data_IF_626643867532
#
_entry.id   IF_626643867532
#
_cell.length_a   1.000
_cell.length_b   1.000
_cell.length_c   1.000
_cell.angle_alpha   90.00
_cell.angle_beta   90.00
_cell.angle_gamma   90.00
#
_symmetry.space_group_name_H-M   'P 1'
#
loop_
_entity.id
_entity.type
_entity.pdbx_description
1 polymer ?
#
# COMPACT_ATOMS: atom_id res chain seq x y z
N UNK A 1 -18.87 30.39 -12.74
CA UNK A 1 -19.24 29.26 -12.50
C UNK A 1 -18.71 28.18 -12.95
N UNK A 2 -18.22 28.29 -14.67
CA UNK A 2 -17.72 27.36 -15.35
C UNK A 2 -16.21 27.35 -15.22
N UNK A 3 -15.43 28.30 -14.52
CA UNK A 3 -13.95 27.71 -14.45
C UNK A 3 -13.78 27.47 -13.32
N UNK A 4 -14.28 27.18 -12.17
CA UNK A 4 -14.10 26.54 -11.18
C UNK A 4 -14.07 25.07 -10.88
N UNK A 5 -14.81 24.50 -11.99
CA UNK A 5 -14.64 22.85 -12.38
C UNK A 5 -13.54 21.90 -12.79
N UNK A 6 -12.94 22.66 -13.57
CA UNK A 6 -12.05 22.13 -14.46
C UNK A 6 -10.89 21.77 -13.10
N UNK A 7 -10.17 22.75 -12.51
CA UNK A 7 -9.20 21.92 -11.34
C UNK A 7 -9.74 21.04 -10.22
N UNK A 8 -10.78 20.97 -9.82
CA UNK A 8 -11.83 20.00 -9.14
C UNK A 8 -11.33 18.82 -9.59
N UNK A 9 -11.72 18.70 -10.66
CA UNK A 9 -12.00 17.47 -11.59
C UNK A 9 -11.00 17.00 -11.99
N UNK A 10 -9.66 17.51 -12.03
CA UNK A 10 -7.98 17.08 -11.92
C UNK A 10 -7.59 16.84 -10.72
N UNK A 11 -8.04 17.79 -9.80
CA UNK A 11 -7.33 17.25 -8.22
C UNK A 11 -8.41 16.12 -7.94
N UNK A 12 -9.46 15.85 -8.29
CA UNK A 12 -9.90 14.21 -7.85
C UNK A 12 -9.59 13.09 -8.66
N UNK A 13 -9.17 13.66 -10.16
CA UNK A 13 -8.54 12.73 -11.11
C UNK A 13 -7.20 11.96 -10.87
N UNK A 14 -6.37 13.18 -9.35
CA UNK A 14 -5.46 12.41 -8.86
C UNK A 14 -5.43 11.53 -7.71
N UNK A 15 -6.00 11.78 -6.78
CA UNK A 15 -6.23 10.83 -5.72
C UNK A 15 -6.62 9.67 -5.94
N UNK A 16 -7.88 9.46 -6.92
CA UNK A 16 -7.98 8.37 -7.47
C UNK A 16 -7.35 7.62 -8.16
N UNK A 17 -6.30 8.17 -8.72
CA UNK A 17 -5.54 7.01 -9.39
C UNK A 17 -4.57 5.76 -9.15
N UNK A 18 -4.21 5.53 -7.08
CA UNK A 18 -3.95 4.95 -7.09
C UNK A 18 -4.79 3.74 -6.59
N UNK A 19 -6.05 4.00 -6.14
CA UNK A 19 -7.44 3.14 -5.82
C UNK A 19 -7.88 2.48 -7.02
N UNK A 20 -7.52 3.39 -7.40
CA UNK A 20 -8.63 3.42 -9.00
C UNK A 20 -8.17 2.03 -10.17
N UNK A 21 -6.79 2.14 -9.50
CA UNK A 21 -6.04 1.21 -10.75
C UNK A 21 -6.46 -0.69 -10.35
N UNK A 22 -6.50 -1.12 -8.85
CA UNK A 22 -6.77 -1.95 -8.91
C UNK A 22 -8.40 -2.71 -8.94
N UNK A 23 -9.23 -1.48 -9.60
CA UNK A 23 -10.34 -1.49 -9.59
C UNK A 23 -10.69 -1.53 -11.57
N UNK A 24 -9.83 -1.22 -12.10
CA UNK A 24 -10.00 -0.81 -13.53
C UNK A 24 -9.63 -2.26 -13.94
N UNK A 25 -10.45 -2.57 -15.47
CA UNK A 25 -10.40 -4.14 -16.02
C UNK A 25 -10.54 -3.27 -17.43
N UNK A 26 -9.93 -4.19 -18.53
CA UNK A 26 -10.13 -3.78 -20.11
C UNK A 26 -10.83 -5.25 -20.54
N UNK A 27 -11.86 -4.88 -21.43
CA UNK A 27 -11.90 -5.89 -21.94
C UNK A 27 -12.09 -6.03 -23.60
N UNK A 28 -12.06 -7.32 -23.89
CA UNK A 28 -12.27 -7.68 -25.58
C UNK A 28 -12.87 -8.90 -25.71
N UNK A 29 -13.71 -8.62 -26.32
CA UNK A 29 -14.80 -10.11 -26.73
C UNK A 29 -15.22 -10.01 -28.73
N UNK A 30 -15.44 -10.87 -29.20
CA UNK A 30 -16.07 -11.28 -30.10
C UNK A 30 -17.23 -11.92 -30.00
N UNK A 31 -17.90 -11.95 -30.96
CA UNK A 31 -19.39 -12.77 -30.56
C UNK A 31 -20.43 -12.95 -32.03
N UNK A 32 -21.39 -13.93 -32.23
CA UNK A 32 -22.41 -13.87 -33.37
C UNK A 32 -23.28 -13.42 -33.11
N UNK A 33 -23.97 -12.74 -33.93
CA UNK A 33 -24.71 -11.87 -33.91
C UNK A 33 -26.03 -12.99 -34.52
N UNK A 34 -27.22 -13.07 -34.02
CA UNK A 34 -28.31 -13.54 -34.13
C UNK A 34 -29.61 -12.39 -34.35
N UNK A 35 -30.44 -12.17 -35.69
CA UNK A 35 -31.49 -11.32 -35.60
C UNK A 35 -32.64 -12.30 -35.03
N UNK A 36 -33.11 -11.42 -34.57
CA UNK A 36 -34.66 -12.00 -34.21
C UNK A 36 -35.58 -11.41 -34.78
N UNK A 37 -35.77 -11.48 -35.88
CA UNK A 37 -36.80 -10.93 -37.28
C UNK A 37 -37.42 -12.05 -38.63
N UNK A 38 -37.82 -11.85 -39.34
CA UNK A 38 -38.47 -12.65 -40.36
C UNK A 38 -37.70 -13.29 -41.47
N UNK A 39 -36.55 -12.44 -41.35
CA UNK A 39 -35.22 -13.26 -42.08
C UNK A 39 -34.31 -14.35 -41.40
N UNK A 40 -34.92 -15.24 -40.80
CA UNK A 40 -34.56 -16.87 -40.14
C UNK A 40 -33.11 -17.17 -40.91
N UNK A 41 -33.29 -16.87 -42.27
CA UNK A 41 -32.29 -17.90 -42.92
C UNK A 41 -31.24 -17.63 -42.77
N UNK A 42 -30.16 -18.02 -43.34
CA UNK A 42 -28.90 -17.70 -43.41
C UNK A 42 -27.89 -18.53 -44.59
N UNK A 43 -28.76 -18.93 -45.52
CA UNK A 43 -28.49 -20.02 -46.45
C UNK A 43 -28.52 -19.56 -47.84
N UNK A 44 -28.28 -17.96 -48.15
CA UNK A 44 -27.72 -16.98 -49.00
C UNK A 44 -26.37 -17.40 -49.24
N UNK A 45 -25.98 -17.60 -50.82
CA UNK A 45 -24.17 -17.37 -51.19
C UNK A 45 -23.44 -16.44 -50.98
N UNK A 46 -24.17 -15.48 -50.49
CA UNK A 46 -23.68 -14.06 -50.30
C UNK A 46 -23.62 -13.64 -48.82
N UNK A 47 -23.92 -14.32 -48.27
CA UNK A 47 -24.31 -14.11 -46.44
C UNK A 47 -22.91 -14.22 -45.84
N UNK A 48 -22.40 -12.89 -45.28
CA UNK A 48 -21.30 -13.09 -44.52
C UNK A 48 -21.19 -13.80 -42.81
N UNK A 49 -20.53 -14.11 -42.07
CA UNK A 49 -21.18 -14.97 -40.51
C UNK A 49 -21.38 -13.46 -40.35
N UNK A 50 -22.82 -13.37 -39.36
CA UNK A 50 -22.91 -12.65 -38.24
C UNK A 50 -22.21 -12.54 -37.30
N UNK A 51 -20.83 -11.88 -37.16
CA UNK A 51 -19.78 -11.64 -36.52
C UNK A 51 -19.50 -10.27 -35.77
N UNK A 52 -19.59 -10.08 -34.73
CA UNK A 52 -19.19 -8.67 -33.84
C UNK A 52 -17.91 -8.80 -33.01
N UNK A 53 -16.93 -7.54 -33.32
CA UNK A 53 -15.60 -7.25 -32.10
C UNK A 53 -16.24 -6.29 -31.32
N UNK A 54 -15.86 -6.30 -30.20
CA UNK A 54 -16.23 -5.18 -28.66
C UNK A 54 -14.87 -5.10 -28.49
N UNK A 55 -14.77 -4.10 -27.53
CA UNK A 55 -13.91 -3.69 -26.59
C UNK A 55 -14.02 -2.64 -25.21
N UNK A 56 -13.94 -2.81 -23.97
CA UNK A 56 -14.72 -1.72 -23.07
C UNK A 56 -13.69 -1.90 -22.00
N UNK A 57 -14.10 -1.00 -21.07
CA UNK A 57 -13.29 -0.85 -19.70
C UNK A 57 -14.50 -1.17 -18.76
N UNK A 58 -14.05 -1.36 -17.57
CA UNK A 58 -14.68 -1.50 -16.57
C UNK A 58 -14.04 -0.93 -15.44
N UNK A 59 -14.70 -0.51 -14.61
CA UNK A 59 -14.70 0.12 -13.17
C UNK A 59 -15.29 -0.82 -11.91
N UNK A 60 -14.68 -1.41 -11.33
CA UNK A 60 -15.61 -1.84 -10.19
C UNK A 60 -16.12 -1.06 -8.86
N UNK A 61 -16.94 -0.55 -8.74
CA UNK A 61 -17.95 0.48 -7.82
C UNK A 61 -18.15 -0.41 -6.55
N UNK A 62 -18.05 -1.60 -6.74
CA UNK A 62 -18.50 -2.46 -5.35
C UNK A 62 -18.51 -3.85 -5.20
N UNK A 63 -17.79 -4.78 -4.34
CA UNK A 63 -17.44 -6.14 -4.75
C UNK A 63 -18.01 -6.84 -5.81
N UNK A 64 -19.63 -6.99 -5.85
CA UNK A 64 -20.46 -7.77 -6.70
C UNK A 64 -20.72 -6.86 -8.07
N UNK A 65 -20.62 -5.54 -8.35
CA UNK A 65 -20.73 -4.24 -8.88
C UNK A 65 -19.52 -3.91 -9.84
N UNK A 66 -19.87 -3.82 -11.16
CA UNK A 66 -18.83 -3.38 -11.88
C UNK A 66 -19.66 -2.08 -12.99
N UNK A 67 -19.13 -1.06 -13.12
CA UNK A 67 -19.51 -0.21 -14.08
C UNK A 67 -18.69 -0.32 -15.15
N UNK A 68 -19.88 -0.45 -16.59
CA UNK A 68 -18.52 -1.35 -17.65
C UNK A 68 -18.80 -0.27 -19.22
N UNK A 69 -18.36 0.27 -19.72
CA UNK A 69 -18.45 0.92 -20.79
C UNK A 69 -17.62 0.32 -22.06
N UNK A 70 -18.64 0.14 -23.20
CA UNK A 70 -18.15 -0.96 -24.00
C UNK A 70 -18.54 -0.20 -25.56
N UNK A 71 -17.85 -0.69 -26.18
CA UNK A 71 -18.19 -0.17 -28.02
C UNK A 71 -17.50 -1.51 -28.77
N UNK A 72 -18.48 -1.25 -29.76
CA UNK A 72 -18.69 -2.89 -30.51
C UNK A 72 -18.75 -2.04 -31.97
N UNK A 73 -18.10 -2.99 -32.57
CA UNK A 73 -18.48 -2.93 -34.26
C UNK A 73 -19.13 -4.33 -34.97
N UNK A 74 -19.87 -4.69 -35.73
CA UNK A 74 -20.23 -6.01 -36.52
C UNK A 74 -20.63 -6.13 -37.70
N UNK A 75 -21.24 -7.11 -38.09
CA UNK A 75 -22.48 -7.42 -38.90
C UNK A 75 -23.42 -8.08 -38.69
N UNK A 76 -24.95 -8.19 -39.50
CA UNK A 76 -25.67 -8.89 -39.24
C UNK A 76 -26.47 -9.04 -40.93
N UNK A 77 -26.42 -10.05 -41.50
CA UNK A 77 -26.88 -10.68 -42.45
C UNK A 77 -27.95 -11.61 -42.06
N UNK A 78 -29.13 -11.60 -42.69
CA UNK A 78 -30.33 -12.44 -42.92
C UNK A 78 -30.92 -12.84 -44.22
N UNK A 79 -31.80 -13.70 -44.29
CA UNK A 79 -32.16 -13.57 -45.72
C UNK A 79 -33.78 -14.64 -45.26
N UNK A 80 -34.62 -14.33 -46.52
CA UNK A 80 -35.69 -15.53 -46.36
C UNK A 80 -36.41 -15.47 -48.20
N UNK A 81 -36.93 -15.97 -48.58
CA UNK A 81 -37.57 -16.48 -49.71
C UNK A 81 -37.09 -15.97 -51.05
N UNK A 82 -36.92 -14.31 -50.88
CA UNK A 82 -37.07 -12.86 -52.10
C UNK A 82 -35.75 -12.27 -51.90
N UNK A 83 -35.91 -11.67 -50.10
CA UNK A 83 -34.95 -10.69 -49.92
C UNK A 83 -34.00 -11.14 -48.99
N UNK A 84 -32.55 -10.54 -49.29
CA UNK A 84 -31.44 -10.38 -48.57
C UNK A 84 -30.77 -9.39 -47.69
N UNK A 85 -30.77 -8.85 -46.69
CA UNK A 85 -30.08 -8.22 -46.19
C UNK A 85 -28.98 -7.94 -45.50
N UNK A 86 -28.14 -6.81 -45.56
CA UNK A 86 -27.00 -7.01 -45.05
C UNK A 86 -26.81 -5.44 -44.17
N UNK A 87 -26.43 -5.48 -42.66
CA UNK A 87 -26.24 -4.60 -41.63
C UNK A 87 -25.46 -4.44 -41.09
N UNK A 88 -24.71 -3.27 -41.36
CA UNK A 88 -23.04 -3.12 -40.36
C UNK A 88 -23.86 -1.91 -39.22
N UNK A 89 -23.36 -2.65 -37.98
CA UNK A 89 -23.77 -1.89 -36.76
C UNK A 89 -22.69 -1.29 -36.07
N UNK A 90 -22.44 -0.45 -35.11
CA UNK A 90 -21.76 0.16 -34.61
C UNK A 90 -22.46 0.35 -32.91
N UNK A 91 -21.54 -0.03 -31.50
CA UNK A 91 -22.64 0.22 -30.51
C UNK A 91 -21.78 1.19 -29.52
N UNK A 92 -22.28 1.82 -28.79
CA UNK A 92 -21.92 2.56 -27.56
C UNK A 92 -22.26 1.99 -26.61
N UNK A 93 -22.15 1.73 -25.14
CA UNK A 93 -23.13 1.35 -24.18
C UNK A 93 -22.20 1.52 -22.98
N UNK A 94 -22.76 2.08 -21.80
CA UNK A 94 -22.47 2.29 -20.40
C UNK A 94 -23.75 1.31 -19.60
N UNK A 95 -22.61 0.06 -18.82
CA UNK A 95 -23.87 -0.35 -18.11
C UNK A 95 -23.27 -1.60 -17.28
N UNK A 96 -23.92 -2.06 -16.58
CA UNK A 96 -23.39 -2.91 -15.09
C UNK A 96 -23.21 -3.97 -15.05
N UNK A 97 -22.14 -4.71 -14.74
CA UNK A 97 -22.11 -6.06 -14.36
C UNK A 97 -22.44 -5.92 -13.08
N UNK A 98 -23.36 -7.75 -12.90
CA UNK A 98 -23.85 -7.83 -11.45
C UNK A 98 -23.03 -8.97 -10.83
N UNK A 99 -21.90 -9.24 -10.95
CA UNK A 99 -21.48 -10.93 -9.88
C UNK A 99 -22.70 -11.31 -8.92
N UNK A 100 -23.37 -12.46 -9.61
CA UNK A 100 -23.69 -12.95 -8.44
C UNK A 100 -23.21 -14.25 -7.57
N UNK A 101 -22.16 -14.53 -7.99
CA UNK A 101 -21.84 -15.61 -7.00
C UNK A 101 -20.92 -14.72 -6.27
N UNK A 102 -20.57 -12.98 -6.18
CA UNK A 102 -19.90 -12.55 -4.83
C UNK A 102 -20.89 -12.13 -3.89
N UNK A 103 -22.37 -12.48 -3.90
CA UNK A 103 -23.39 -12.43 -3.10
C UNK A 103 -23.25 -13.17 -1.78
N UNK A 104 -22.64 -15.07 -2.63
CA UNK A 104 -22.94 -15.81 -1.51
C UNK A 104 -21.50 -16.23 -0.82
N UNK A 105 -20.09 -16.01 -2.10
CA UNK A 105 -19.24 -15.94 -1.30
C UNK A 105 -17.76 -15.05 -2.04
N UNK A 106 -17.76 -14.43 -0.94
CA UNK A 106 -16.87 -12.49 -1.30
C UNK A 106 -16.14 -13.30 -1.81
N UNK A 107 -14.88 -14.01 -1.85
CA UNK A 107 -13.51 -14.76 -1.69
C UNK A 107 -13.49 -15.89 -2.89
N UNK A 108 -14.58 -16.02 -3.34
CA UNK A 108 -14.78 -17.20 -4.50
C UNK A 108 -14.34 -16.20 -5.64
N UNK A 109 -13.27 -16.29 -6.28
CA UNK A 109 -12.69 -15.67 -7.83
C UNK A 109 -12.25 -16.26 -8.84
N UNK A 110 -12.78 -17.83 -8.58
CA UNK A 110 -12.60 -18.89 -10.04
C UNK A 110 -13.72 -19.00 -10.94
N UNK A 111 -14.70 -18.61 -10.68
CA UNK A 111 -16.03 -18.44 -11.68
C UNK A 111 -16.92 -17.62 -10.81
N UNK A 112 -17.24 -16.58 -12.24
CA UNK A 112 -17.85 -15.38 -11.63
C UNK A 112 -19.09 -15.48 -13.06
N UNK A 113 -20.75 -15.09 -12.13
CA UNK A 113 -21.78 -15.08 -13.02
C UNK A 113 -22.03 -13.86 -13.04
N UNK A 114 -22.11 -13.23 -14.15
CA UNK A 114 -22.11 -11.78 -14.53
C UNK A 114 -23.80 -11.92 -14.75
N UNK A 115 -24.97 -10.90 -14.18
CA UNK A 115 -25.89 -10.57 -14.78
C UNK A 115 -25.78 -8.92 -15.57
N UNK A 116 -25.47 -8.87 -16.55
CA UNK A 116 -25.07 -7.56 -17.48
C UNK A 116 -26.96 -6.68 -17.74
N UNK A 117 -26.74 -5.25 -17.52
CA UNK A 117 -27.43 -4.61 -18.27
C UNK A 117 -26.62 -3.11 -18.63
N UNK A 118 -26.96 -2.57 -19.82
CA UNK A 118 -26.65 -1.59 -20.57
C UNK A 118 -26.78 -1.23 -21.37
N UNK A 119 -27.82 0.18 -21.09
CA UNK A 119 -28.18 1.47 -22.02
C UNK A 119 -27.12 1.82 -23.21
N UNK A 120 -27.57 2.23 -24.00
CA UNK A 120 -26.09 2.96 -24.86
C UNK A 120 -26.98 3.47 -26.60
N UNK A 121 -26.76 3.51 -27.23
CA UNK A 121 -26.50 3.95 -28.62
C UNK A 121 -25.67 3.01 -29.70
N UNK A 122 -26.59 2.57 -30.85
CA UNK A 122 -26.13 1.80 -32.00
C UNK A 122 -26.48 2.94 -33.04
N UNK A 123 -25.51 3.09 -34.17
CA UNK A 123 -25.60 3.33 -35.22
C UNK A 123 -25.58 1.92 -36.17
N UNK A 124 -26.37 2.55 -36.98
CA UNK A 124 -26.43 1.00 -38.49
C UNK A 124 -26.69 1.49 -39.89
N UNK A 125 -26.20 1.02 -40.71
CA UNK A 125 -26.48 1.19 -42.10
C UNK A 125 -27.07 -0.43 -42.71
N UNK A 126 -27.91 -0.45 -43.37
CA UNK A 126 -28.92 -1.92 -43.80
C UNK A 126 -29.01 -1.53 -44.97
N UNK A 127 -28.99 -2.63 -46.01
CA UNK A 127 -29.28 -2.67 -47.55
C UNK A 127 -29.57 -3.88 -47.27
N UNK A 128 -31.05 -4.12 -48.21
CA UNK A 128 -31.85 -4.95 -48.87
C UNK A 128 -31.55 -5.08 -50.69
N UNK A 129 -31.79 -6.53 -51.08
CA UNK A 129 -30.91 -7.00 -52.07
C UNK A 129 -32.38 -8.47 -52.65
N UNK A 130 -32.60 -8.34 -53.55
CA UNK A 130 -33.27 -9.02 -54.45
C UNK A 130 -32.26 -10.03 -54.33
N UNK A 131 -32.69 -11.60 -54.34
CA UNK A 131 -31.80 -12.57 -54.39
C UNK A 131 -32.06 -13.03 -55.68
N UNK A 132 -32.80 -13.13 -56.54
CA UNK A 132 -32.44 -13.54 -58.37
C UNK A 132 -31.66 -12.36 -58.82
N UNK A 133 -31.85 -10.86 -58.97
CA UNK A 133 -31.51 -10.23 -59.75
C UNK A 133 -29.92 -9.60 -58.74
N UNK A 134 -29.72 -9.28 -57.59
CA UNK A 134 -28.94 -9.05 -56.49
C UNK A 134 -28.87 -7.49 -56.61
N UNK A 135 -30.26 -6.97 -57.35
CA UNK A 135 -30.48 -5.76 -57.59
C UNK A 135 -30.81 -4.73 -55.63
N UNK A 136 -30.17 -4.25 -55.38
CA UNK A 136 -30.24 -2.89 -54.38
C UNK A 136 -31.80 -2.17 -54.35
N UNK A 137 -32.48 -3.13 -53.43
CA UNK A 137 -33.89 -2.49 -53.36
C UNK A 137 -34.16 -1.21 -51.98
N UNK A 138 -33.34 -1.34 -50.77
CA UNK A 138 -33.38 -0.74 -50.23
C UNK A 138 -32.48 -0.24 -49.66
N UNK A 139 -32.17 1.00 -49.07
CA UNK A 139 -31.27 1.64 -48.36
C UNK A 139 -31.71 2.13 -47.03
N UNK A 140 -31.02 1.60 -45.53
CA UNK A 140 -31.03 2.47 -44.18
C UNK A 140 -30.11 2.90 -43.45
N UNK A 141 -29.90 4.25 -43.45
CA UNK A 141 -30.85 5.19 -43.56
C UNK A 141 -30.48 5.73 -44.99
N UNK A 142 -31.58 6.56 -45.45
CA UNK A 142 -31.90 6.82 -47.10
C UNK A 142 -30.48 7.56 -46.97
N UNK A 143 -29.31 7.61 -48.21
CA UNK A 143 -28.43 8.55 -48.75
C UNK A 143 -29.05 9.68 -49.24
N UNK A 144 -28.55 10.62 -48.34
CA UNK A 144 -28.79 11.91 -48.87
C UNK A 144 -29.25 12.72 -47.86
N UNK A 145 -30.67 12.08 -46.98
CA UNK A 145 -31.39 12.91 -45.95
C UNK A 145 -31.23 12.54 -44.45
N UNK A 146 -30.20 11.29 -44.15
CA UNK A 146 -29.51 11.42 -42.81
C UNK A 146 -28.30 10.43 -43.16
N UNK A 147 -27.52 10.70 -42.13
CA UNK A 147 -26.37 9.53 -42.02
C UNK A 147 -26.11 9.12 -40.65
N UNK A 148 -25.74 7.53 -40.36
CA UNK A 148 -26.32 6.63 -39.33
C UNK A 148 -27.01 7.29 -38.23
N UNK A 149 -28.06 7.09 -38.52
CA UNK A 149 -29.17 7.47 -37.53
C UNK A 149 -28.93 6.59 -35.87
N UNK A 150 -28.58 7.12 -34.56
CA UNK A 150 -28.83 6.98 -33.30
C UNK A 150 -29.65 6.58 -33.47
N UNK A 151 -29.30 5.06 -32.86
CA UNK A 151 -31.32 4.45 -32.02
C UNK A 151 -30.54 4.14 -30.68
N UNK A 152 -31.49 4.23 -29.70
CA UNK A 152 -31.15 3.96 -28.19
C UNK A 152 -31.45 2.10 -28.17
N UNK A 153 -30.28 1.64 -27.62
CA UNK A 153 -30.38 -0.04 -27.31
C UNK A 153 -30.12 -0.15 -25.86
N UNK A 154 -30.71 -0.67 -26.07
CA UNK A 154 -30.68 -1.68 -24.15
C UNK A 154 -30.22 -3.11 -24.04
N UNK A 155 -29.33 -3.33 -24.21
CA UNK A 155 -28.37 -4.41 -23.59
C UNK A 155 -28.71 -4.92 -22.59
N UNK A 156 -29.07 -6.53 -22.28
CA UNK A 156 -29.12 -7.30 -21.29
C UNK A 156 -28.87 -8.70 -21.22
N UNK A 157 -28.31 -9.38 -20.56
CA UNK A 157 -28.13 -10.88 -20.59
C UNK A 157 -27.27 -11.02 -19.01
N UNK A 158 -26.01 -12.00 -19.54
CA UNK A 158 -25.56 -12.60 -18.60
C UNK A 158 -24.33 -13.25 -18.87
N UNK A 159 -23.02 -13.59 -18.54
CA UNK A 159 -22.06 -14.30 -18.71
C UNK A 159 -21.54 -14.78 -17.64
N UNK A 160 -20.66 -15.91 -18.09
CA UNK A 160 -20.12 -16.94 -17.27
C UNK A 160 -17.99 -16.34 -17.18
N UNK A 161 -17.32 -16.16 -16.59
CA UNK A 161 -16.35 -15.98 -15.88
C UNK A 161 -15.40 -16.80 -15.28
N UNK A 162 -14.20 -17.29 -15.94
CA UNK A 162 -13.17 -18.44 -15.64
C UNK A 162 -12.22 -17.91 -15.65
N UNK A 163 -11.31 -17.92 -14.65
CA UNK A 163 -10.07 -16.68 -13.93
C UNK A 163 -9.38 -18.15 -14.53
N UNK A 164 -8.26 -17.59 -15.59
CA UNK A 164 -7.55 -18.33 -15.97
C UNK A 164 -5.73 -17.90 -15.09
N UNK A 165 -6.41 -16.70 -14.55
CA UNK A 165 -4.86 -15.72 -13.95
C UNK A 165 -5.44 -14.93 -12.74
N UNK A 166 -4.78 -14.58 -11.79
CA UNK A 166 -5.39 -13.43 -10.79
C UNK A 166 -5.55 -12.13 -11.91
N UNK A 167 -5.46 -11.93 -13.06
CA UNK A 167 -5.26 -10.50 -13.63
C UNK A 167 -6.24 -11.38 -15.25
N UNK A 168 -6.50 -12.47 -15.40
CA UNK A 168 -7.04 -12.55 -16.66
C UNK A 168 -8.48 -13.54 -16.89
N UNK A 169 -9.37 -13.25 -17.12
CA UNK A 169 -10.20 -14.02 -16.84
C UNK A 169 -11.00 -14.25 -18.73
N UNK A 170 -10.91 -15.71 -19.07
CA UNK A 170 -11.94 -15.96 -19.67
C UNK A 170 -13.75 -15.75 -20.01
N UNK A 171 -14.19 -15.33 -20.88
CA UNK A 171 -15.95 -15.01 -21.12
C UNK A 171 -16.61 -15.18 -21.33
N UNK A 172 -17.40 -16.26 -21.50
CA UNK A 172 -18.73 -16.62 -22.62
C UNK A 172 -19.98 -15.85 -21.78
N UNK A 173 -20.55 -16.10 -23.10
CA UNK A 173 -22.02 -14.75 -22.61
C UNK A 173 -22.97 -14.75 -23.35
N UNK A 174 -24.23 -14.45 -23.30
CA UNK A 174 -25.12 -14.02 -24.22
C UNK A 174 -25.71 -12.72 -23.66
N UNK A 175 -26.68 -12.11 -24.46
CA UNK A 175 -27.28 -10.56 -24.19
C UNK A 175 -28.51 -10.85 -25.41
N UNK A 176 -29.15 -10.34 -24.78
CA UNK A 176 -30.26 -9.76 -26.23
C UNK A 176 -30.08 -8.35 -25.76
N UNK A 177 -30.48 -7.35 -27.44
CA UNK A 177 -30.30 -6.14 -27.40
C UNK A 177 -31.88 -6.01 -27.93
N UNK A 178 -32.76 -4.94 -27.00
CA UNK A 178 -33.62 -3.96 -27.40
C UNK A 178 -33.33 -3.28 -28.09
N UNK A 179 -33.82 -2.68 -29.23
CA UNK A 179 -33.70 -1.34 -30.19
C UNK A 179 -34.77 -0.67 -30.09
N UNK A 180 -35.02 0.71 -29.64
CA UNK A 180 -36.08 1.43 -29.38
C UNK A 180 -36.47 2.25 -30.52
N UNK A 181 -37.44 2.16 -31.49
CA UNK A 181 -38.01 2.63 -32.61
C UNK A 181 -37.57 2.82 -33.94
N UNK A 182 -36.75 1.77 -33.72
CA UNK A 182 -36.33 1.49 -35.24
C UNK A 182 -36.88 0.25 -36.11
N UNK A 183 -37.54 0.30 -37.22
CA UNK A 183 -38.13 -0.60 -37.83
C UNK A 183 -37.33 -1.11 -39.37
N UNK A 184 -36.41 -0.28 -39.33
CA UNK A 184 -35.12 -0.47 -40.48
C UNK A 184 -33.99 -1.00 -40.47
N UNK A 185 -33.89 -2.13 -39.11
CA UNK A 185 -32.45 -2.66 -39.09
C UNK A 185 -32.20 -3.76 -39.88
N UNK A 186 -33.06 -4.18 -40.89
CA UNK A 186 -33.41 -5.61 -41.48
C UNK A 186 -33.65 -4.89 -42.92
N UNK A 187 -33.63 -3.37 -43.23
CA UNK A 187 -34.25 -3.26 -44.41
C UNK A 187 -35.23 -3.41 -45.00
N UNK A 188 -36.39 -3.49 -44.22
CA UNK A 188 -37.83 -3.81 -44.61
C UNK A 188 -38.44 -3.56 -43.10
N UNK A 189 -39.45 -2.33 -43.64
CA UNK A 189 -40.45 -1.48 -42.71
C UNK A 189 -41.62 -2.83 -42.79
N UNK A 190 -41.85 -3.55 -41.82
CA UNK A 190 -42.72 -4.49 -41.28
C UNK A 190 -43.26 -4.32 -40.04
N UNK A 191 -44.24 -3.36 -39.86
CA UNK A 191 -44.47 -3.28 -38.28
C UNK A 191 -44.02 -1.87 -37.77
N UNK A 192 -45.02 -1.39 -36.63
CA UNK A 192 -44.61 -0.92 -35.59
C UNK A 192 -43.56 -1.33 -34.64
N UNK A 193 -43.26 -1.96 -34.40
CA UNK A 193 -42.33 -2.94 -33.61
C UNK A 193 -41.08 -2.44 -33.31
N UNK A 194 -40.75 -2.67 -31.95
CA UNK A 194 -39.45 -2.31 -31.78
C UNK A 194 -38.58 -3.55 -32.34
N UNK A 195 -37.41 -3.41 -32.74
CA UNK A 195 -36.19 -4.82 -33.29
C UNK A 195 -35.41 -5.32 -32.29
N UNK A 196 -35.15 -6.33 -32.37
CA UNK A 196 -34.18 -7.15 -31.37
C UNK A 196 -33.46 -8.05 -31.76
N UNK A 197 -32.33 -8.43 -31.49
CA UNK A 197 -30.84 -9.49 -31.57
C UNK A 197 -30.42 -9.81 -30.72
N UNK A 198 -30.02 -11.39 -30.69
CA UNK A 198 -29.40 -11.47 -29.90
C UNK A 198 -27.94 -11.65 -30.00
N UNK A 199 -26.39 -11.76 -28.63
CA UNK A 199 -25.40 -12.02 -29.39
C UNK A 199 -24.83 -13.07 -28.46
N UNK A 200 -24.27 -14.10 -28.64
CA UNK A 200 -23.55 -15.19 -28.26
C UNK A 200 -21.89 -14.41 -28.00
N UNK A 201 -20.95 -14.20 -26.89
CA UNK A 201 -19.92 -13.72 -26.80
C UNK A 201 -18.76 -14.69 -26.31
N UNK A 202 -17.60 -14.69 -26.89
CA UNK A 202 -16.59 -15.01 -26.72
C UNK A 202 -15.77 -14.15 -25.61
N UNK A 203 -15.14 -13.44 -24.86
CA UNK A 203 -13.87 -12.32 -24.58
C UNK A 203 -12.94 -12.39 -23.36
N UNK A 204 -12.03 -12.07 -23.80
CA UNK A 204 -11.14 -11.86 -22.11
C UNK A 204 -11.74 -10.58 -21.81
N UNK A 205 -11.16 -10.57 -19.86
CA UNK A 205 -11.33 -9.64 -18.93
C UNK A 205 -10.00 -9.24 -18.21
N UNK A 206 -9.47 -8.31 -18.48
CA UNK A 206 -7.73 -8.12 -17.92
C UNK A 206 -8.08 -6.95 -16.75
N UNK A 207 -7.34 -7.25 -15.66
CA UNK A 207 -7.56 -6.78 -14.39
C UNK A 207 -6.02 -6.21 -13.86
N UNK A 208 -6.41 -4.88 -13.97
CA UNK A 208 -5.07 -3.64 -13.71
C UNK A 208 -4.63 -4.03 -12.09
N UNK A 209 -4.90 -5.15 -11.70
CA UNK A 209 -4.73 -5.89 -9.99
C UNK A 209 -2.88 -5.43 -10.05
N UNK A 210 -2.49 -4.44 -9.34
CA UNK A 210 -1.61 -4.58 -8.74
C UNK A 210 -0.86 -6.27 -8.09
N UNK A 211 0.31 -6.79 -8.15
CA UNK A 211 0.99 -7.77 -7.82
C UNK A 211 1.27 -7.20 -6.55
N UNK A 212 0.58 -7.91 -5.57
CA UNK A 212 1.24 -7.80 -3.81
C UNK A 212 2.25 -8.03 -3.51
N UNK A 213 3.06 -8.89 -4.74
CA UNK A 213 4.52 -8.94 -4.16
C UNK A 213 5.61 -8.40 -4.92
N UNK A 214 5.32 -7.12 -5.61
CA UNK A 214 6.32 -5.75 -6.11
C UNK A 214 5.98 -4.94 -5.45
N UNK A 215 6.24 -4.58 -4.61
CA UNK A 215 6.65 -3.86 -3.46
C UNK A 215 6.98 -2.32 -4.46
N UNK A 216 6.07 -1.48 -4.83
CA UNK A 216 6.21 -0.26 -5.21
C UNK A 216 6.99 0.91 -3.88
N UNK A 217 8.46 0.89 -3.99
CA UNK A 217 9.12 1.23 -3.40
C UNK A 217 8.13 2.90 -3.99
N UNK A 218 7.90 3.95 -3.03
CA UNK A 218 7.54 5.64 -3.11
C UNK A 218 9.18 5.92 -3.76
N UNK A 219 8.61 6.44 -4.39
CA UNK A 219 10.50 7.40 -5.34
C UNK A 219 11.25 8.47 -4.00
N UNK A 220 10.12 8.80 -3.23
CA UNK A 220 10.40 10.04 -2.42
C UNK A 220 10.85 9.23 -1.02
N UNK A 221 10.20 8.41 -0.64
CA UNK A 221 10.31 7.52 0.76
C UNK A 221 11.93 6.95 0.36
N UNK A 222 12.29 6.14 -0.94
CA UNK A 222 13.65 5.80 -1.35
C UNK A 222 14.29 6.78 -0.99
N UNK A 223 14.12 7.33 -1.30
CA UNK A 223 15.42 9.09 -1.58
C UNK A 223 15.42 9.45 -0.19
N UNK A 224 14.52 9.28 0.50
CA UNK A 224 14.17 10.09 1.78
C UNK A 224 15.58 8.87 2.76
N UNK A 225 14.96 7.44 2.29
CA UNK A 225 15.97 5.91 3.21
C UNK A 225 17.10 6.78 2.88
N UNK A 226 17.90 6.44 1.59
CA UNK A 226 18.64 6.30 1.26
C UNK A 226 19.34 8.00 1.51
N UNK A 227 18.84 8.78 1.79
CA UNK A 227 19.24 10.12 2.59
C UNK A 227 20.01 9.79 3.82
N UNK A 228 18.79 8.93 4.70
CA UNK A 228 19.13 8.41 5.95
C UNK A 228 20.05 7.82 6.04
N UNK A 229 20.70 6.51 5.00
CA UNK A 229 21.75 5.67 5.04
C UNK A 229 22.48 6.42 5.03
N UNK A 230 22.68 7.48 4.10
CA UNK A 230 23.82 8.75 3.88
C UNK A 230 24.38 8.82 4.75
N UNK A 231 23.33 9.52 5.90
CA UNK A 231 23.98 10.69 6.94
C UNK A 231 24.22 9.40 8.26
N UNK A 232 23.53 8.16 8.35
CA UNK A 232 24.22 7.24 8.94
C UNK A 232 25.27 7.10 8.94
N UNK A 233 25.93 6.51 7.73
CA UNK A 233 27.09 5.77 6.84
C UNK A 233 28.17 7.25 7.86
N UNK A 234 27.89 8.39 7.26
CA UNK A 234 28.64 9.30 7.53
C UNK A 234 28.81 9.78 9.20
N UNK A 235 27.97 9.76 9.92
CA UNK A 235 28.30 9.30 11.31
C UNK A 235 29.04 8.41 11.93
N UNK A 236 28.76 6.99 11.31
CA UNK A 236 29.87 6.11 11.62
C UNK A 236 30.96 6.33 11.27
N UNK A 237 31.34 7.13 9.52
CA UNK A 237 32.75 7.55 9.37
C UNK A 237 33.42 8.45 10.64
N UNK A 238 32.24 9.24 11.13
CA UNK A 238 32.79 10.11 11.97
C UNK A 238 32.81 9.76 13.80
N UNK A 239 32.52 8.40 13.59
CA UNK A 239 32.72 7.48 15.19
C UNK A 239 33.71 7.11 15.25
N UNK A 240 34.02 6.51 14.30
CA UNK A 240 35.69 5.80 13.52
C UNK A 240 36.67 6.84 14.05
N UNK A 241 36.71 7.57 13.27
CA UNK A 241 37.36 9.00 13.31
C UNK A 241 37.75 9.49 14.46
N UNK A 242 36.74 9.48 15.41
CA UNK A 242 36.59 9.90 16.55
C UNK A 242 37.59 8.63 17.75
N UNK A 243 36.88 7.76 17.44
CA UNK A 243 37.74 6.17 18.16
C UNK A 243 39.16 6.60 17.56
N UNK A 244 39.48 6.50 16.44
CA UNK A 244 41.12 6.50 16.12
C UNK A 244 42.08 7.91 17.20
N UNK A 245 41.35 8.95 17.10
CA UNK A 245 41.44 9.98 18.01
C UNK A 245 41.24 9.93 19.29
N UNK A 246 40.49 9.24 19.87
CA UNK A 246 40.43 8.80 21.22
C UNK A 246 41.79 8.29 21.26
N UNK A 247 42.02 6.59 20.46
CA UNK A 247 43.84 6.04 21.01
C UNK A 247 44.74 6.72 20.41
N UNK A 248 44.74 7.73 20.19
CA UNK A 248 45.70 8.49 20.00
C UNK A 248 45.82 9.17 21.32
N UNK A 249 45.18 9.73 22.02
CA UNK A 249 44.83 10.54 22.77
C UNK A 249 45.28 9.84 24.47
N UNK A 250 44.69 8.22 24.26
CA UNK A 250 45.27 7.03 24.70
C UNK A 250 46.85 6.94 25.10
N UNK A 251 47.63 6.88 23.52
CA UNK A 251 48.82 6.94 23.78
C UNK A 251 49.16 7.72 24.26
N UNK A 252 48.93 8.77 23.92
CA UNK A 252 49.80 9.97 24.29
C UNK A 252 49.60 10.18 26.01
N UNK A 253 48.08 10.29 26.51
CA UNK A 253 48.15 9.79 27.77
C UNK A 253 49.25 8.87 28.55
N UNK A 254 49.46 7.48 28.36
CA UNK A 254 50.27 6.50 28.80
C UNK A 254 51.60 6.65 28.46
N UNK A 255 51.90 7.42 27.46
CA UNK A 255 53.46 8.25 27.55
C UNK A 255 53.57 9.50 28.58
N UNK A 256 52.85 10.48 28.81
CA UNK A 256 53.23 11.56 29.77
C UNK A 256 52.77 10.58 30.90
N UNK A 257 51.94 9.79 31.48
CA UNK A 257 51.83 8.81 32.59
C UNK A 257 53.77 8.65 32.41
N UNK A 258 54.34 7.28 31.97
CA UNK A 258 55.08 6.75 31.92
C UNK A 258 56.64 7.98 32.23
N UNK A 259 56.27 9.61 31.23
CA UNK A 259 56.98 10.54 31.73
C UNK A 259 57.10 10.71 32.99
N UNK A 260 55.85 10.84 33.82
CA UNK A 260 55.83 11.74 35.06
C UNK A 260 56.48 10.34 35.98
N UNK A 261 56.23 8.84 35.71
CA UNK A 261 56.86 7.77 36.48
C UNK A 261 58.57 8.08 36.81
N UNK A 262 58.99 8.47 35.39
CA UNK A 262 60.41 8.63 35.08
C UNK A 262 61.01 9.87 36.02
N UNK A 263 59.97 10.87 36.06
CA UNK A 263 60.64 11.94 36.32
C UNK A 263 60.18 11.99 37.73
N UNK A 264 59.45 11.06 38.34
CA UNK A 264 59.21 10.99 40.36
C UNK A 264 60.38 9.89 40.24
N UNK A 265 60.57 8.94 40.20
CA UNK A 265 61.88 8.03 40.04
C UNK A 265 63.30 8.94 40.20
N UNK A 266 63.64 10.37 39.24
CA UNK A 266 64.33 11.26 38.71
C UNK A 266 64.10 12.18 40.26
N UNK A 267 63.12 12.10 40.98
CA UNK A 267 62.88 13.22 41.71
C UNK A 267 63.20 12.50 43.30
N UNK A 268 62.39 11.30 43.29
CA UNK A 268 62.99 10.18 44.32
C UNK A 268 64.59 10.17 44.79
N UNK A 269 65.20 9.88 43.48
CA UNK A 269 66.81 10.36 43.30
C UNK A 269 67.46 11.52 43.66
N UNK A 270 66.98 12.33 43.24
CA UNK A 270 67.12 13.83 43.74
C UNK A 270 67.23 13.79 44.93
N UNK A 271 65.81 13.66 45.74
CA UNK A 271 65.44 13.85 47.33
C UNK A 271 66.32 13.25 47.95
N UNK A 272 67.03 11.24 47.58
CA UNK A 272 68.29 11.09 48.58
C UNK A 272 69.19 11.73 48.63
N UNK A 273 69.29 12.20 47.75
CA UNK A 273 70.74 13.47 48.01
C UNK A 273 70.49 14.86 48.65
N UNK A 274 69.53 15.11 49.33
CA UNK A 274 69.01 16.26 50.03
C UNK A 274 68.43 15.89 50.64
N UNK A 275 69.20 15.87 52.09
CA UNK A 275 69.24 16.13 53.41
C UNK A 275 68.35 15.63 54.07
N UNK A 276 68.06 14.59 55.09
CA UNK A 276 67.80 14.56 56.84
C UNK A 276 67.29 15.86 56.91
N UNK A 277 66.14 15.17 57.92
CA UNK A 277 65.26 16.23 58.98
C UNK A 277 64.57 16.85 58.31
N UNK A 278 63.04 16.34 58.66
CA UNK A 278 62.21 16.80 59.95
C UNK A 278 60.40 16.52 59.58
N UNK A 279 60.06 16.37 60.75
CA UNK A 279 58.33 16.14 60.92
C UNK A 279 57.35 15.94 60.67
N UNK A 280 56.87 14.55 60.83
CA UNK A 280 55.97 14.12 60.81
C UNK A 280 54.29 15.10 61.03
N UNK A 281 53.20 15.83 60.19
CA UNK A 281 52.43 15.85 60.70
C UNK A 281 51.64 15.21 60.24
N UNK A 282 51.07 14.09 61.32
CA UNK A 282 49.51 13.27 61.53
C UNK A 282 48.44 14.49 60.94
N UNK A 283 47.70 14.33 59.79
CA UNK A 283 46.31 14.79 59.29
C UNK A 283 45.39 13.92 60.09
N UNK A 284 44.54 13.64 60.61
CA UNK A 284 43.34 12.13 61.11
C UNK A 284 42.48 12.36 60.18
N UNK A 285 43.14 11.24 59.79
CA UNK A 285 41.84 10.30 58.64
C UNK A 285 40.68 9.73 59.69
N UNK A 286 39.71 11.35 59.99
CA UNK A 286 38.26 10.43 60.24
C UNK A 286 37.55 10.38 58.94
N UNK A 287 37.92 9.17 58.73
CA UNK A 287 36.43 8.49 57.87
C UNK A 287 35.88 6.74 58.47
N UNK A 288 35.15 7.51 59.34
CA UNK A 288 33.85 6.28 59.97
C UNK A 288 33.46 5.95 58.56
N UNK A 289 33.37 5.22 58.33
CA UNK A 289 32.96 3.86 57.19
C UNK A 289 31.05 4.45 57.14
N UNK A 290 30.85 4.84 56.47
CA UNK A 290 29.35 4.60 56.28
C UNK A 290 29.03 3.51 56.22
N UNK A 291 28.25 2.26 56.96
CA UNK A 291 27.83 1.15 57.31
C UNK A 291 27.45 0.23 55.94
N UNK A 292 28.42 -0.99 55.69
CA UNK A 292 27.61 -2.00 54.75
C UNK A 292 27.08 -2.14 53.71
N UNK A 293 27.52 -1.59 52.74
CA UNK A 293 26.67 -1.82 51.11
C UNK A 293 26.62 -2.73 50.89
N UNK A 294 26.99 -3.91 51.57
CA UNK A 294 27.46 -5.27 50.90
C UNK A 294 26.07 -5.82 51.63
N UNK A 295 25.71 -5.42 53.04
CA UNK A 295 24.67 -6.03 53.97
C UNK A 295 23.13 -5.30 52.80
N UNK A 296 23.27 -4.28 52.55
CA UNK A 296 22.10 -3.94 52.48
C UNK A 296 21.87 -4.54 51.00
N UNK A 297 22.79 -5.36 50.11
CA UNK A 297 22.32 -5.96 49.16
C UNK A 297 21.79 -7.17 48.90
N UNK A 298 22.04 -7.57 50.71
CA UNK A 298 21.79 -9.27 51.01
C UNK A 298 20.14 -9.58 50.63
N UNK A 299 19.26 -8.50 51.10
CA UNK A 299 17.79 -9.25 51.05
C UNK A 299 16.66 -9.10 49.75
N UNK A 300 16.66 -10.00 49.22
CA UNK A 300 15.09 -9.60 48.25
C UNK A 300 14.61 -8.24 48.56
N UNK A 301 15.02 -7.28 47.88
CA UNK A 301 14.10 -6.10 47.87
C UNK A 301 13.99 -5.26 46.90
N UNK A 302 12.95 -4.81 46.60
CA UNK A 302 12.92 -3.95 45.43
C UNK A 302 13.67 -2.08 45.75
N UNK A 303 14.48 -1.76 44.85
CA UNK A 303 15.31 -0.77 45.31
C UNK A 303 14.94 0.64 44.07
N UNK A 304 14.81 1.71 44.34
CA UNK A 304 14.80 2.55 43.47
C UNK A 304 16.42 3.25 42.69
N UNK A 305 17.04 2.77 41.92
CA UNK A 305 17.67 3.14 41.05
C UNK A 305 17.65 4.72 40.39
N UNK A 306 18.54 5.27 40.94
CA UNK A 306 18.63 6.84 40.21
C UNK A 306 19.80 7.55 39.47
N UNK A 307 21.01 6.84 39.85
CA UNK A 307 22.31 6.69 38.56
C UNK A 307 22.55 5.02 38.23
N UNK A 308 23.03 5.13 36.93
CA UNK A 308 24.38 4.04 36.80
C UNK A 308 25.26 4.95 36.15
N UNK A 309 26.47 4.51 36.86
CA UNK A 309 27.99 5.61 36.78
C UNK A 309 29.25 4.43 36.50
N UNK A 310 30.24 4.81 35.79
CA UNK A 310 31.22 3.84 35.50
C UNK A 310 32.19 3.89 36.45
N UNK A 311 32.24 4.19 37.50
CA UNK A 311 33.17 4.30 38.91
C UNK A 311 32.97 5.01 40.21
N UNK A 312 33.17 4.73 40.97
CA UNK A 312 32.68 4.77 42.48
C UNK A 312 32.59 6.07 42.91
N UNK A 313 34.00 7.05 42.72
CA UNK A 313 33.72 8.63 42.64
C UNK A 313 32.57 9.41 42.07
N UNK A 314 32.45 9.05 40.58
CA UNK A 314 31.61 9.52 39.87
C UNK A 314 29.78 9.25 40.61
N UNK A 315 29.87 7.99 41.27
CA UNK A 315 28.64 7.10 41.72
C UNK A 315 28.35 8.35 43.14
N UNK A 316 29.53 8.51 44.10
CA UNK A 316 29.67 9.40 45.18
C UNK A 316 29.32 10.71 44.92
N UNK A 317 29.89 11.63 43.56
CA UNK A 317 29.89 12.78 43.32
C UNK A 317 28.65 13.15 43.10
N UNK A 318 27.81 12.32 42.33
CA UNK A 318 26.25 12.24 42.18
C UNK A 318 25.76 12.58 43.32
N UNK A 319 25.71 11.74 44.30
CA UNK A 319 25.38 11.70 45.32
C UNK A 319 25.41 12.89 45.96
N UNK A 320 26.60 13.73 46.25
CA UNK A 320 26.57 14.82 46.76
C UNK A 320 26.30 15.90 46.35
N UNK A 321 26.16 16.06 44.79
CA UNK A 321 25.53 16.72 43.84
C UNK A 321 24.02 16.56 44.22
N UNK A 322 23.52 15.79 44.76
CA UNK A 322 21.97 15.51 44.56
C UNK A 322 21.09 16.06 45.60
N UNK A 323 20.43 16.95 45.06
CA UNK A 323 19.02 17.51 46.50
C UNK A 323 18.59 16.68 46.88
N UNK A 324 18.40 15.25 46.79
CA UNK A 324 17.41 14.55 47.08
C UNK A 324 17.93 14.18 48.76
N UNK A 325 17.25 13.71 49.34
CA UNK A 325 18.12 12.82 50.80
C UNK A 325 18.67 11.59 50.62
N UNK A 326 19.73 12.08 50.70
CA UNK A 326 21.10 11.06 51.21
C UNK A 326 21.27 10.31 52.10
N UNK A 327 20.41 10.04 53.32
CA UNK A 327 20.14 9.92 54.53
C UNK A 327 19.91 7.96 54.26
N UNK A 328 19.35 7.69 53.12
CA UNK A 328 19.20 6.11 52.80
C UNK A 328 19.91 5.42 51.69
N UNK A 329 21.10 6.45 50.45
CA UNK A 329 21.48 6.64 49.14
C UNK A 329 22.52 5.43 49.84
N UNK A 330 22.65 4.37 48.63
CA UNK A 330 23.80 3.79 49.28
C UNK A 330 24.44 3.43 47.25
N UNK A 331 26.05 3.27 47.21
CA UNK A 331 26.12 3.18 45.97
C UNK A 331 26.33 1.79 46.00
N UNK A 332 26.23 0.90 45.15
CA UNK A 332 25.93 -0.66 44.36
C UNK A 332 27.09 -1.27 43.70
N UNK A 333 27.69 -1.64 43.93
CA UNK A 333 28.20 -2.20 42.41
C UNK A 333 28.06 -3.40 41.94
N UNK A 334 27.74 -3.41 40.34
CA UNK A 334 27.04 -4.16 39.55
C UNK A 334 27.93 -5.50 38.69
N UNK A 335 28.26 -6.49 38.50
CA UNK A 335 29.32 -7.23 38.52
C UNK A 335 29.03 -7.43 36.91
N UNK A 336 27.98 -8.47 37.17
CA UNK A 336 27.21 -8.09 35.55
C UNK A 336 27.12 -7.54 34.45
N UNK A 337 27.08 -6.00 34.99
CA UNK A 337 26.89 -4.67 33.95
C UNK A 337 28.12 -3.94 33.97
N UNK A 338 29.42 -4.33 34.93
CA UNK A 338 30.33 -3.12 35.81
C UNK A 338 30.57 -1.70 35.65
N UNK A 339 29.02 -1.49 36.16
CA UNK A 339 28.69 -0.05 36.38
C UNK A 339 28.44 -0.04 38.50
N UNK A 340 28.50 1.18 38.67
CA UNK A 340 28.28 1.33 40.16
C UNK A 340 26.80 2.17 40.10
N UNK A 341 25.67 1.60 40.71
CA UNK A 341 24.13 2.66 40.62
C UNK A 341 24.38 2.86 41.92
N UNK A 342 23.56 4.16 42.19
CA UNK A 342 23.01 4.86 43.12
C UNK A 342 21.62 4.29 43.26
N UNK A 343 21.68 3.61 44.55
CA UNK A 343 20.69 2.99 45.29
C UNK A 343 19.47 4.22 45.98
N UNK A 344 18.66 5.01 45.67
CA UNK A 344 17.63 6.29 46.82
C UNK A 344 17.63 5.64 47.78
N UNK A 345 16.49 4.60 48.08
CA UNK A 345 15.80 3.57 48.84
C UNK A 345 15.01 2.37 48.89
N UNK A 346 15.13 1.22 49.21
CA UNK A 346 14.82 0.11 49.18
C UNK A 346 13.51 -0.45 49.86
N UNK A 347 12.73 -0.92 49.46
CA UNK A 347 11.29 -1.27 49.76
C UNK A 347 10.65 -2.93 49.58
N UNK A 348 10.38 -3.31 50.72
CA UNK A 348 9.77 -4.97 50.74
C UNK A 348 8.36 -5.51 49.46
N UNK A 349 8.18 -4.17 49.02
CA UNK A 349 6.82 -4.29 48.02
C UNK A 349 6.93 -3.17 46.85
N UNK A 350 6.64 -3.69 45.46
CA UNK A 350 6.68 -2.84 44.77
C UNK A 350 6.03 -1.41 44.20
N UNK A 351 4.73 -2.06 45.01
CA UNK A 351 4.12 -0.95 45.26
C UNK A 351 4.54 0.05 46.35
N UNK A 352 4.88 0.11 47.28
CA UNK A 352 5.57 1.05 48.13
C UNK A 352 6.49 1.79 46.99
N UNK A 353 7.28 1.05 46.59
CA UNK A 353 8.75 1.65 45.37
C UNK A 353 8.41 2.31 44.62
N UNK A 354 7.05 1.61 43.84
CA UNK A 354 6.19 3.11 42.61
C UNK A 354 5.84 4.42 43.23
N UNK A 355 4.86 4.16 44.68
CA UNK A 355 4.35 5.20 45.19
C UNK A 355 5.71 6.04 45.09
N UNK A 356 7.28 6.07 45.45
CA UNK A 356 8.16 6.80 46.12
C UNK A 356 8.50 7.18 45.05
N UNK A 357 8.94 6.21 43.93
CA UNK A 357 9.52 6.32 42.39
C UNK A 357 8.73 7.38 41.86
N UNK A 358 6.98 8.02 42.31
CA UNK A 358 6.24 8.92 41.27
C UNK A 358 6.86 10.71 41.97
N UNK A 359 7.25 10.23 43.00
CA UNK A 359 8.18 11.68 43.77
C UNK A 359 8.96 12.00 42.84
N UNK A 360 9.94 10.91 43.62
CA UNK A 360 11.58 11.32 42.48
C UNK A 360 11.64 11.71 41.28
N UNK A 361 10.42 11.32 40.04
CA UNK A 361 10.58 11.00 39.29
C UNK A 361 10.39 12.92 38.39
N UNK A 362 9.74 13.88 39.60
CA UNK A 362 9.44 15.00 39.32
C UNK A 362 11.73 15.90 39.11
N UNK A 363 12.43 15.17 40.06
CA UNK A 363 13.83 15.51 40.02
C UNK A 363 14.71 14.83 39.24
N UNK A 364 14.55 13.50 38.88
CA UNK A 364 14.97 12.39 38.51
C UNK A 364 14.31 11.81 37.54
N UNK A 365 13.90 11.83 36.12
CA UNK A 365 13.51 11.56 35.28
C UNK A 365 13.54 10.02 34.66
N UNK A 366 14.59 10.22 34.57
CA UNK A 366 15.68 8.41 34.70
C UNK A 366 15.33 7.65 35.95
N UNK A 367 14.78 7.65 36.69
CA UNK A 367 14.80 6.71 37.73
C UNK A 367 14.00 5.50 37.58
N UNK A 368 14.50 4.30 37.84
CA UNK A 368 13.39 3.40 37.96
C UNK A 368 13.83 1.84 38.56
N UNK A 369 12.48 1.11 39.16
CA UNK A 369 12.95 0.10 40.11
C UNK A 369 13.82 -1.04 39.23
N UNK A 370 14.35 -1.51 40.55
CA UNK A 370 15.01 -3.23 39.96
C UNK A 370 14.84 -4.24 41.86
N UNK A 371 14.68 -4.90 41.19
CA UNK A 371 14.61 -6.33 42.54
C UNK A 371 15.78 -6.75 42.43
N UNK A 372 16.79 -6.90 43.53
CA UNK A 372 17.66 -7.62 44.05
C UNK A 372 17.74 -8.35 44.80
#
# INVERSE_FOLDING_TARGET
MKKLLLPTLLATCAIFSAQAQEKLSGHLYTGWLFPHNDFIHSDYEGNKPNLAVGAGIGYQIAPALTLRGDFMAGNMDGNHEIYYYETSLYEAKLGLDFNVIKLFNKDYEKIKLNLHVAPGMMYYSAKMYDIDTREKLVESPVPGDKALSPNFILAYGGSVGIALSPKLDLNLGYSNRFVDEVEWMDANQSGDYSDYYGMAQVGFTYYLKNDPSKVQVDKKAYADLNKKVSNLEQTVSENEANGERIAELEMSNQEKTMRIQTLEAELDSAKTNFSTDMATTTIPTGDEAPANAEAILGEPQFRIIVASLPNRVMAQRWIDRSNLDKSGMVVAYIENLNTYRVVYKSFPSFAAARKELLNIKGSIPDAWIVEF
#
